data_IF_684478228438
#
_entry.id   IF_684478228438
#
_cell.length_a   1.000
_cell.length_b   1.000
_cell.length_c   1.000
_cell.angle_alpha   90.00
_cell.angle_beta   90.00
_cell.angle_gamma   90.00
#
_symmetry.space_group_name_H-M   'P 1'
#
loop_
_entity.id
_entity.type
_entity.pdbx_description
1 polymer ?
#
# COMPACT_ATOMS: atom_id res chain seq x y z
N UNK A 1 3.10 -45.35 -49.00
CA UNK A 1 3.95 -44.62 -48.07
C UNK A 1 3.39 -43.25 -47.81
N UNK A 2 2.07 -43.35 -47.03
CA UNK A 2 1.63 -42.37 -46.04
C UNK A 2 2.41 -41.35 -45.41
N UNK A 3 3.05 -40.25 -45.82
CA UNK A 3 4.00 -39.34 -45.04
C UNK A 3 2.91 -38.74 -43.82
N UNK A 4 2.75 -39.10 -42.69
CA UNK A 4 1.97 -38.61 -41.14
C UNK A 4 2.94 -37.49 -40.96
N UNK A 5 2.46 -36.29 -41.30
CA UNK A 5 2.94 -34.63 -41.10
C UNK A 5 2.48 -34.52 -39.55
N UNK A 6 3.93 -34.74 -38.50
CA UNK A 6 3.38 -34.16 -37.61
C UNK A 6 3.44 -33.06 -36.83
N UNK A 7 2.44 -32.02 -36.70
CA UNK A 7 2.45 -30.29 -36.21
C UNK A 7 3.08 -31.15 -34.95
N UNK A 8 4.20 -29.96 -34.65
CA UNK A 8 4.42 -29.83 -32.86
C UNK A 8 3.83 -28.71 -32.72
N UNK A 9 2.53 -28.77 -32.54
CA UNK A 9 1.92 -27.46 -31.48
C UNK A 9 3.04 -27.29 -30.28
N UNK A 10 4.07 -26.05 -30.64
CA UNK A 10 4.73 -25.58 -29.00
C UNK A 10 3.48 -24.81 -28.15
N UNK A 11 3.09 -25.88 -26.98
CA UNK A 11 2.61 -25.09 -25.77
C UNK A 11 3.40 -24.00 -25.62
N UNK A 12 3.56 -22.56 -26.02
CA UNK A 12 4.29 -21.52 -24.93
C UNK A 12 3.73 -21.49 -23.64
N UNK A 13 4.56 -21.93 -22.55
CA UNK A 13 4.29 -21.57 -21.07
C UNK A 13 3.92 -20.47 -21.21
N UNK A 14 2.56 -20.26 -21.05
CA UNK A 14 2.26 -19.37 -20.18
C UNK A 14 3.13 -18.47 -19.09
N UNK A 15 3.96 -17.46 -19.28
CA UNK A 15 3.94 -16.98 -18.10
C UNK A 15 3.75 -16.10 -17.24
N UNK A 16 3.28 -16.65 -16.12
CA UNK A 16 2.11 -16.06 -15.41
C UNK A 16 2.75 -14.59 -14.70
N UNK A 17 2.02 -13.26 -15.77
CA UNK A 17 2.45 -12.30 -14.61
C UNK A 17 2.03 -12.02 -13.22
N UNK A 18 2.83 -12.00 -12.59
CA UNK A 18 2.70 -11.91 -11.20
C UNK A 18 2.75 -10.39 -10.35
N UNK A 19 1.81 -10.10 -9.77
CA UNK A 19 2.09 -8.68 -8.65
C UNK A 19 2.25 -8.79 -7.42
N UNK A 20 2.89 -8.29 -6.95
CA UNK A 20 3.56 -8.42 -5.23
C UNK A 20 2.96 -7.20 -4.99
N UNK A 21 1.97 -7.78 -3.70
CA UNK A 21 1.39 -6.85 -3.20
C UNK A 21 1.48 -6.62 -2.07
N UNK A 22 1.78 -5.05 -0.95
CA UNK A 22 2.08 -5.17 0.20
C UNK A 22 0.92 -6.17 1.47
N UNK A 23 1.69 -6.48 2.91
CA UNK A 23 1.02 -7.30 2.99
C UNK A 23 -0.24 -6.40 3.88
N UNK A 24 -0.22 -5.44 3.43
CA UNK A 24 -0.97 -4.05 4.45
C UNK A 24 -2.31 -4.43 3.70
N UNK A 25 -2.76 -4.77 2.62
CA UNK A 25 -3.85 -5.01 1.84
C UNK A 25 -4.15 -6.72 1.96
N UNK A 26 -3.57 -7.54 2.78
CA UNK A 26 -3.52 -9.07 2.60
C UNK A 26 -4.93 -9.70 3.96
N UNK A 27 -5.30 -8.89 3.87
CA UNK A 27 -6.69 -9.17 4.66
C UNK A 27 -8.19 -9.52 3.46
N UNK A 28 -9.37 -10.07 4.03
CA UNK A 28 -9.85 -10.03 3.02
C UNK A 28 -10.52 -9.23 1.72
N UNK A 29 -10.90 -8.30 2.67
CA UNK A 29 -11.67 -7.27 1.36
C UNK A 29 -10.31 -6.69 0.99
N UNK A 30 -9.50 -6.37 1.43
CA UNK A 30 -7.96 -5.41 1.19
C UNK A 30 -7.62 -6.56 -0.55
N UNK A 31 -7.45 -7.97 -0.23
CA UNK A 31 -7.21 -8.71 -1.77
C UNK A 31 -8.12 -8.72 -2.51
N UNK A 32 -9.76 -8.84 -2.55
CA UNK A 32 -10.36 -8.65 -2.95
C UNK A 32 -10.82 -7.25 -4.18
N UNK A 33 -10.50 -6.14 -3.53
CA UNK A 33 -10.16 -4.93 -4.25
C UNK A 33 -9.04 -4.46 -4.89
N UNK A 34 -7.64 -5.05 -4.36
CA UNK A 34 -6.75 -5.09 -5.11
C UNK A 34 -6.52 -5.91 -6.16
N UNK A 35 -7.12 -6.77 -6.12
CA UNK A 35 -7.21 -7.67 -6.80
C UNK A 35 -8.09 -7.68 -8.18
N UNK A 36 -9.38 -7.21 -7.83
CA UNK A 36 -10.64 -5.93 -8.60
C UNK A 36 -9.44 -5.07 -9.66
N UNK A 37 -8.80 -3.61 -8.81
CA UNK A 37 -8.24 -3.08 -9.49
C UNK A 37 -7.16 -3.41 -10.76
N UNK A 38 -6.43 -4.22 -10.17
CA UNK A 38 -5.42 -4.93 -11.01
C UNK A 38 -5.75 -5.84 -12.16
N UNK A 39 -6.99 -6.31 -11.82
CA UNK A 39 -7.42 -7.29 -13.26
C UNK A 39 -8.44 -5.65 -14.08
N UNK A 40 -9.37 -4.77 -13.51
CA UNK A 40 -9.35 -3.82 -14.58
C UNK A 40 -8.15 -3.49 -15.10
N UNK A 41 -7.04 -3.03 -14.77
CA UNK A 41 -6.13 -2.26 -15.11
C UNK A 41 -5.45 -2.99 -16.30
N UNK A 42 -4.82 -4.48 -15.84
CA UNK A 42 -4.48 -5.44 -17.21
C UNK A 42 -4.88 -5.70 -18.06
N UNK A 43 -6.41 -5.99 -17.76
CA UNK A 43 -7.86 -6.49 -18.99
C UNK A 43 -7.28 -6.01 -20.10
N UNK A 44 -7.42 -4.70 -20.90
CA UNK A 44 -7.45 -4.13 -21.48
C UNK A 44 -6.22 -4.61 -22.66
N UNK A 45 -4.68 -4.90 -21.62
CA UNK A 45 -3.99 -5.86 -22.37
C UNK A 45 -3.75 -6.92 -22.20
N UNK A 46 -5.16 -8.13 -22.42
CA UNK A 46 -5.28 -9.69 -22.35
C UNK A 46 -4.33 -10.28 -21.06
N UNK A 47 -3.42 -9.43 -20.23
CA UNK A 47 -2.79 -9.96 -18.85
C UNK A 47 -3.89 -10.18 -17.94
N UNK A 48 -3.76 -11.14 -17.15
CA UNK A 48 -4.64 -11.59 -15.64
C UNK A 48 -3.10 -11.78 -15.39
N UNK A 49 -3.33 -11.08 -14.44
CA UNK A 49 -2.17 -11.39 -13.05
C UNK A 49 -2.72 -12.37 -11.77
N UNK A 50 -1.14 -12.75 -11.65
CA UNK A 50 -1.28 -13.84 -10.35
C UNK A 50 -1.05 -12.66 -9.10
N UNK A 51 -1.11 -12.98 -8.14
CA UNK A 51 -1.44 -12.22 -6.97
C UNK A 51 0.09 -12.34 -5.76
N UNK A 52 0.39 -11.63 -5.11
CA UNK A 52 1.12 -12.44 -3.51
C UNK A 52 1.70 -11.24 -2.72
N UNK A 53 1.07 -11.55 -1.61
CA UNK A 53 1.33 -11.06 -0.42
C UNK A 53 2.26 -10.51 0.58
N UNK A 54 3.50 -10.03 0.06
CA UNK A 54 4.45 -9.84 1.08
C UNK A 54 4.84 -8.23 1.89
N UNK A 55 5.59 -8.74 2.84
CA UNK A 55 5.89 -7.60 3.34
C UNK A 55 6.64 -6.16 2.79
N UNK A 56 7.10 -5.58 2.85
CA UNK A 56 7.06 -4.15 2.16
C UNK A 56 8.23 -4.42 1.16
N UNK A 57 9.05 -4.51 2.59
CA UNK A 57 10.49 -4.33 2.02
C UNK A 57 11.22 -5.69 0.99
N UNK A 58 11.00 -6.99 1.64
CA UNK A 58 10.95 -7.99 0.77
C UNK A 58 10.06 -8.32 -0.44
N UNK A 59 8.76 -7.56 -0.93
CA UNK A 59 8.36 -7.65 -2.10
C UNK A 59 8.99 -6.73 -3.14
N UNK A 60 9.26 -5.68 -2.73
CA UNK A 60 10.01 -4.52 -3.65
C UNK A 60 11.45 -5.31 -3.95
N UNK A 61 12.17 -5.79 -3.37
CA UNK A 61 13.43 -6.63 -3.20
C UNK A 61 13.35 -8.03 -4.79
N UNK A 62 11.98 -8.22 -4.25
CA UNK A 62 11.74 -9.33 -5.12
C UNK A 62 11.49 -9.10 -6.78
N UNK A 63 10.66 -7.94 -7.10
CA UNK A 63 10.72 -7.32 -8.00
C UNK A 63 11.45 -6.93 -8.69
N UNK A 64 12.44 -5.99 -7.93
CA UNK A 64 13.63 -5.56 -8.29
C UNK A 64 14.50 -6.32 -9.14
N UNK A 65 14.51 -7.72 -8.18
CA UNK A 65 15.84 -8.88 -8.91
C UNK A 65 14.74 -9.77 -10.15
N UNK A 66 13.57 -9.16 -10.44
CA UNK A 66 12.90 -10.34 -11.45
C UNK A 66 12.17 -11.06 -11.17
N UNK A 67 12.35 -11.26 -9.72
CA UNK A 67 11.48 -12.80 -9.20
C UNK A 67 9.87 -12.38 -9.74
N UNK A 68 9.62 -11.16 -9.56
CA UNK A 68 8.41 -11.08 -9.93
C UNK A 68 7.99 -9.88 -10.75
N UNK A 69 7.23 -9.59 -11.45
CA UNK A 69 6.71 -8.36 -12.38
C UNK A 69 6.16 -7.30 -12.56
N UNK A 70 5.60 -6.95 -10.99
CA UNK A 70 4.95 -5.36 -10.53
C UNK A 70 5.09 -5.97 -9.80
N UNK A 71 5.30 -4.22 -8.56
CA UNK A 71 4.88 -4.09 -7.51
C UNK A 71 3.22 -3.06 -7.53
N UNK A 72 2.39 -3.27 -6.93
CA UNK A 72 1.12 -3.12 -7.23
C UNK A 72 0.99 -1.38 -6.86
N UNK A 73 1.24 -1.39 -5.35
CA UNK A 73 1.31 0.27 -4.68
C UNK A 73 2.62 0.61 -4.22
N UNK A 74 3.45 1.78 -4.63
CA UNK A 74 4.38 2.30 -3.56
C UNK A 74 4.40 3.83 -3.96
N UNK A 75 4.61 4.55 -2.40
CA UNK A 75 5.42 5.93 -2.79
C UNK A 75 6.36 5.97 -3.22
N UNK A 76 5.84 7.32 -4.22
CA UNK A 76 6.98 7.72 -5.40
C UNK A 76 8.49 7.63 -4.60
N UNK A 77 8.60 8.15 -3.29
CA UNK A 77 10.04 8.10 -2.43
C UNK A 77 10.18 6.91 -2.22
N UNK A 78 9.66 5.71 -2.14
CA UNK A 78 10.25 4.41 -1.24
C UNK A 78 10.55 3.66 -3.02
N UNK A 79 9.55 3.80 -3.89
CA UNK A 79 9.44 2.85 -5.15
C UNK A 79 11.20 3.58 -5.92
N UNK A 80 11.22 4.75 -6.11
CA UNK A 80 12.50 5.22 -6.85
C UNK A 80 13.61 4.77 -6.41
N UNK A 81 13.55 4.70 -4.88
CA UNK A 81 15.18 3.85 -4.85
C UNK A 81 15.39 2.46 -5.39
N UNK A 82 14.50 1.49 -6.04
CA UNK A 82 14.75 0.40 -6.70
C UNK A 82 15.59 0.72 -8.38
N UNK A 83 16.60 0.35 -8.86
CA UNK A 83 16.49 0.40 -9.59
C UNK A 83 16.51 -0.37 -11.07
N UNK A 84 15.92 -1.55 -10.55
CA UNK A 84 15.10 -1.88 -12.14
C UNK A 84 13.66 -2.01 -12.02
N UNK A 85 13.08 -1.16 -10.99
CA UNK A 85 11.29 -0.61 -11.08
C UNK A 85 11.52 0.70 -12.25
N UNK A 86 10.32 0.49 -12.99
CA UNK A 86 9.63 1.55 -13.85
C UNK A 86 7.92 1.89 -13.42
N UNK A 87 8.16 2.98 -12.91
CA UNK A 87 7.02 3.88 -12.03
C UNK A 87 6.16 4.07 -13.02
N UNK A 88 5.15 3.49 -13.03
CA UNK A 88 3.58 3.99 -13.99
C UNK A 88 3.23 5.58 -13.72
N UNK A 89 3.39 6.52 -14.30
CA UNK A 89 3.59 8.47 -14.16
C UNK A 89 2.09 8.52 -13.58
N UNK A 90 1.08 7.76 -13.90
CA UNK A 90 -0.31 8.36 -13.20
C UNK A 90 -0.51 7.70 -11.87
N UNK A 91 -0.73 7.99 -11.00
CA UNK A 91 -1.08 7.89 -9.26
C UNK A 91 -2.18 7.47 -9.34
N UNK A 92 -2.05 5.57 -8.95
CA UNK A 92 -3.18 5.13 -8.39
C UNK A 92 -4.61 6.17 -7.16
N UNK A 93 -3.85 6.42 -6.28
CA UNK A 93 -4.49 7.12 -5.31
C UNK A 93 -3.30 8.14 -4.72
N UNK A 94 -3.81 9.09 -3.53
CA UNK A 94 -3.29 10.13 -2.49
C UNK A 94 -3.58 9.36 -1.44
N UNK A 95 -2.22 9.57 -0.67
CA UNK A 95 -2.63 8.51 0.49
C UNK A 95 -1.70 9.54 1.70
N UNK A 96 -2.08 9.62 2.81
CA UNK A 96 -1.55 10.00 3.59
C UNK A 96 -0.78 9.59 4.92
N UNK A 97 0.29 9.55 5.76
CA UNK A 97 0.62 9.08 7.02
C UNK A 97 -0.20 9.62 8.61
N UNK A 98 -0.63 8.80 9.02
CA UNK A 98 -1.48 8.84 9.89
C UNK A 98 -1.35 8.27 10.97
N UNK A 99 -1.63 8.92 12.09
CA UNK A 99 -1.80 8.02 13.44
C UNK A 99 -3.43 7.39 13.29
N UNK A 100 -3.24 6.67 14.04
CA UNK A 100 -4.89 5.65 14.57
C UNK A 100 -4.31 5.35 15.83
N UNK A 101 -5.35 5.91 16.96
CA UNK A 101 -5.60 6.09 18.41
C UNK A 101 -6.93 5.46 19.08
N UNK A 102 -6.41 5.21 20.20
CA UNK A 102 -7.63 4.41 20.88
C UNK A 102 -8.31 5.88 21.74
N UNK A 103 -7.93 7.09 21.94
CA UNK A 103 -8.33 7.85 22.26
C UNK A 103 -7.81 9.41 21.68
N UNK A 104 -7.93 10.86 21.71
CA UNK A 104 -7.40 11.74 21.44
C UNK A 104 -6.16 12.32 21.88
N UNK A 105 -5.95 12.20 23.55
CA UNK A 105 -4.59 12.38 23.99
C UNK A 105 -3.65 11.41 23.39
N UNK A 106 -3.63 10.34 22.78
CA UNK A 106 -2.35 9.48 22.60
C UNK A 106 -1.98 9.50 20.68
N UNK A 107 -2.74 10.86 19.88
CA UNK A 107 -2.87 11.43 18.70
C UNK A 107 -2.31 12.51 18.86
N UNK A 108 -0.88 12.04 19.38
CA UNK A 108 0.17 13.24 19.17
C UNK A 108 1.31 12.08 18.69
N UNK A 109 2.65 13.41 18.17
CA UNK A 109 3.64 12.28 17.88
C UNK A 109 4.61 12.52 19.42
N UNK A 110 5.07 11.98 19.88
CA UNK A 110 5.60 11.90 20.98
C UNK A 110 6.70 10.92 21.25
N UNK A 111 8.06 11.58 21.57
CA UNK A 111 9.16 10.72 21.58
C UNK A 111 8.72 9.37 23.10
N UNK A 112 8.41 10.22 24.13
CA UNK A 112 8.23 8.89 25.24
C UNK A 112 7.13 8.43 25.07
N UNK A 113 6.50 7.92 23.63
CA UNK A 113 4.67 7.55 23.76
C UNK A 113 5.41 6.33 22.66
N UNK A 114 5.58 5.40 23.32
CA UNK A 114 4.98 3.79 22.19
C UNK A 114 4.31 3.69 21.15
N UNK A 115 4.13 3.76 19.16
CA UNK A 115 3.75 3.71 18.42
C UNK A 115 4.01 1.90 18.11
N UNK A 116 2.69 1.75 17.70
CA UNK A 116 2.90 0.12 16.73
C UNK A 116 3.27 0.88 15.03
N UNK A 117 4.13 -0.48 14.56
CA UNK A 117 4.21 -0.23 13.04
C UNK A 117 3.87 -1.70 12.40
N UNK A 118 3.57 -1.70 11.24
CA UNK A 118 3.93 -2.94 11.12
C UNK A 118 5.13 -3.41 9.95
N UNK A 119 5.78 -4.42 10.61
CA UNK A 119 7.13 -5.16 10.75
C UNK A 119 7.20 -4.97 9.02
N UNK A 120 8.55 -4.04 8.60
CA UNK A 120 8.95 -4.13 6.83
C UNK A 120 8.10 -3.18 6.25
N UNK A 121 7.52 -2.04 7.08
CA UNK A 121 6.85 -0.76 6.43
C UNK A 121 7.64 0.15 5.87
N UNK A 122 8.78 0.15 4.97
CA UNK A 122 9.25 1.39 4.75
C UNK A 122 9.38 2.80 5.00
N UNK A 123 8.24 3.27 4.92
CA UNK A 123 7.79 4.42 5.62
C UNK A 123 7.61 4.80 7.04
N UNK A 124 7.20 3.66 7.61
CA UNK A 124 7.17 4.21 8.80
C UNK A 124 8.23 3.64 9.87
N UNK A 125 9.43 2.85 9.35
CA UNK A 125 10.24 2.42 9.92
C UNK A 125 11.10 3.93 9.69
N UNK A 126 11.11 4.19 8.44
CA UNK A 126 12.09 6.07 8.45
C UNK A 126 11.83 7.05 8.76
N UNK A 127 9.73 7.11 9.60
CA UNK A 127 9.91 7.98 10.03
C UNK A 127 10.29 8.07 11.46
N UNK A 128 9.91 6.38 11.73
CA UNK A 128 10.26 6.21 13.51
C UNK A 128 12.22 6.63 13.75
N UNK A 129 12.67 6.36 12.65
CA UNK A 129 14.45 6.14 12.91
C UNK A 129 14.18 8.10 12.62
N UNK A 130 13.94 9.06 11.67
CA UNK A 130 14.06 9.96 11.61
C UNK A 130 13.49 10.93 12.62
N UNK A 131 12.81 10.37 13.67
CA UNK A 131 11.88 11.24 14.40
C UNK A 131 12.26 10.33 15.96
N UNK A 132 13.11 9.69 16.08
CA UNK A 132 13.83 9.10 16.86
C UNK A 132 12.13 8.53 17.79
N UNK A 133 11.56 8.13 17.28
CA UNK A 133 10.00 7.14 17.82
C UNK A 133 10.14 5.78 18.69
N UNK A 134 9.59 5.55 19.69
CA UNK A 134 10.05 4.32 20.36
C UNK A 134 8.46 3.58 19.71
N UNK A 135 9.10 2.71 18.22
CA UNK A 135 8.31 1.74 17.52
C UNK A 135 8.15 0.58 17.90
N UNK A 136 7.35 -0.56 17.62
CA UNK A 136 7.34 -1.91 18.13
C UNK A 136 6.72 -1.91 17.10
N UNK A 137 7.27 -2.97 16.05
CA UNK A 137 6.75 -3.75 14.96
C UNK A 137 5.37 -5.04 15.66
N UNK A 138 4.15 -5.21 14.54
CA UNK A 138 3.69 -6.48 14.83
C UNK A 138 3.34 -6.43 13.41
N UNK A 139 2.85 -8.23 12.74
CA UNK A 139 2.85 -8.54 11.56
C UNK A 139 1.06 -8.11 10.72
N UNK A 140 1.04 -7.23 11.37
CA UNK A 140 -0.23 -6.90 10.35
C UNK A 140 -1.19 -5.94 10.87
N UNK A 141 -1.79 -5.01 10.02
CA UNK A 141 -3.00 -4.10 10.51
C UNK A 141 -3.70 -4.82 11.74
N UNK A 142 -4.46 -5.78 11.38
CA UNK A 142 -5.78 -6.48 12.07
C UNK A 142 -5.18 -6.82 13.42
N UNK A 143 -3.57 -7.11 13.28
CA UNK A 143 -2.99 -7.82 15.14
C UNK A 143 -2.71 -6.21 15.76
N UNK A 144 -2.41 -4.66 15.27
CA UNK A 144 -2.40 -3.78 15.71
C UNK A 144 -3.73 -3.43 16.34
N UNK A 145 -4.57 -2.94 15.65
CA UNK A 145 -5.98 -2.71 16.17
C UNK A 145 -6.20 -3.94 17.34
N UNK A 146 -6.39 -4.67 17.30
CA UNK A 146 -6.28 -5.64 18.41
C UNK A 146 -5.87 -5.29 19.22
N UNK A 147 -4.34 -5.12 19.48
CA UNK A 147 -3.60 -4.66 20.20
C UNK A 147 -4.29 -2.70 21.05
N UNK A 148 -4.83 -2.48 20.30
CA UNK A 148 -5.37 -1.21 20.77
C UNK A 148 -6.40 -0.83 21.41
N UNK A 149 -7.40 -2.02 21.07
CA UNK A 149 -8.94 -2.66 21.15
C UNK A 149 -8.65 -3.05 22.92
N UNK A 150 -7.38 -3.84 22.79
CA UNK A 150 -6.94 -4.49 24.34
C UNK A 150 -6.08 -3.50 25.34
N UNK A 151 -5.84 -2.23 24.97
CA UNK A 151 -5.24 -1.29 25.61
C UNK A 151 -3.91 -1.68 25.55
N UNK A 152 -3.10 -2.97 24.84
CA UNK A 152 -1.77 -3.06 25.15
C UNK A 152 -1.18 -1.80 24.26
N UNK A 153 -1.43 -1.35 23.34
CA UNK A 153 -0.73 -0.01 22.83
C UNK A 153 -1.72 0.94 22.37
N UNK A 154 -1.59 2.16 22.30
CA UNK A 154 -2.68 3.50 22.64
C UNK A 154 -2.69 4.07 20.71
N UNK A 155 -1.57 4.01 20.28
CA UNK A 155 -1.32 4.88 18.48
C UNK A 155 -0.76 3.70 17.59
N UNK A 156 -1.43 4.04 16.90
CA UNK A 156 -0.38 2.61 15.51
C UNK A 156 -0.39 4.00 14.56
N UNK A 157 1.10 3.90 14.10
CA UNK A 157 1.20 4.94 12.33
C UNK A 157 1.23 3.64 11.40
N UNK A 158 -0.05 4.45 10.68
CA UNK A 158 0.16 3.89 9.10
C UNK A 158 -0.16 4.81 8.27
N UNK A 159 -0.71 4.35 6.72
CA UNK A 159 -1.30 5.19 6.10
C UNK A 159 -2.44 5.09 5.82
N UNK A 160 -3.28 6.46 5.60
CA UNK A 160 -4.41 6.82 5.34
C UNK A 160 -5.77 5.56 4.72
N UNK A 161 -5.36 4.80 4.21
CA UNK A 161 -6.72 3.92 3.89
C UNK A 161 -6.53 2.63 3.88
N UNK A 162 -5.64 1.49 3.79
CA UNK A 162 -5.59 0.29 3.83
C UNK A 162 -5.82 -0.41 5.41
N UNK A 163 -5.06 0.56 6.31
CA UNK A 163 -5.24 -0.37 7.74
C UNK A 163 -6.87 0.24 7.98
N UNK A 164 -7.63 1.00 7.29
CA UNK A 164 -9.14 0.99 7.36
C UNK A 164 -10.08 0.19 7.20
N UNK A 165 -9.59 -0.59 6.18
CA UNK A 165 -10.21 -1.77 6.00
C UNK A 165 -9.99 -3.22 6.69
N UNK A 166 -9.47 -2.90 7.92
CA UNK A 166 -9.23 -4.52 8.94
C UNK A 166 -9.98 -3.83 10.51
N UNK A 167 -10.28 -2.37 10.42
CA UNK A 167 -10.87 -1.56 11.57
C UNK A 167 -12.16 -2.69 11.82
N UNK A 168 -13.09 -3.21 11.35
CA UNK A 168 -14.63 -3.99 11.56
C UNK A 168 -13.62 -5.20 12.26
N UNK A 169 -12.86 -6.09 11.85
CA UNK A 169 -12.03 -7.26 12.30
C UNK A 169 -11.53 -6.98 14.10
N UNK A 170 -11.65 -5.66 13.92
CA UNK A 170 -10.71 -5.27 15.08
C UNK A 170 -12.06 -5.50 16.85
N UNK A 171 -12.81 -5.49 16.48
CA UNK A 171 -14.07 -4.88 17.90
C UNK A 171 -13.98 -3.71 17.86
N UNK A 172 -13.46 -2.60 17.42
CA UNK A 172 -13.02 -1.22 17.52
C UNK A 172 -14.62 -0.62 17.23
N UNK A 173 -15.21 -0.18 18.23
CA UNK A 173 -16.41 0.81 18.05
C UNK A 173 -16.18 2.46 17.13
N UNK A 174 -15.14 3.00 17.69
CA UNK A 174 -14.40 4.14 17.60
C UNK A 174 -12.89 4.60 17.44
N UNK A 175 -12.27 5.01 16.24
CA UNK A 175 -11.15 5.35 16.40
C UNK A 175 -10.73 6.82 15.92
N UNK A 176 -9.29 7.22 16.44
CA UNK A 176 -9.42 8.47 16.36
C UNK A 176 -8.09 8.66 15.28
N UNK A 177 -8.43 9.26 14.02
CA UNK A 177 -7.09 9.45 13.05
C UNK A 177 -6.40 10.93 13.36
N UNK A 178 -5.42 11.24 13.08
CA UNK A 178 -4.84 12.23 12.84
C UNK A 178 -3.75 12.09 11.90
N UNK A 179 -3.48 13.34 10.95
CA UNK A 179 -2.65 12.85 9.78
C UNK A 179 -1.17 13.85 10.39
N UNK A 180 -0.08 12.95 10.15
CA UNK A 180 1.35 13.19 10.88
C UNK A 180 2.49 14.74 9.89
N UNK A 181 2.19 14.89 8.77
CA UNK A 181 2.48 15.80 7.67
C UNK A 181 1.56 16.79 7.12
N UNK A 182 0.51 16.80 7.40
CA UNK A 182 -0.58 17.58 6.31
C UNK A 182 -0.49 17.67 4.93
N UNK A 183 0.38 16.26 4.60
CA UNK A 183 0.43 16.38 2.84
C UNK A 183 -0.04 14.97 2.75
N UNK A 184 -0.52 14.54 1.08
CA UNK A 184 -0.53 13.58 0.86
C UNK A 184 1.00 12.86 0.09
N UNK A 185 1.05 11.88 -0.20
CA UNK A 185 1.45 10.98 -1.04
C UNK A 185 1.18 10.46 -1.83
N UNK A 186 1.63 10.50 -3.44
CA UNK A 186 0.89 9.74 -4.34
C UNK A 186 1.87 8.35 -4.51
N UNK A 187 0.95 7.39 -4.36
CA UNK A 187 0.89 6.04 -4.47
C UNK A 187 0.96 5.51 -6.26
N UNK A 188 1.81 4.77 -6.40
CA UNK A 188 2.03 4.72 -7.84
C UNK A 188 2.50 3.18 -8.21
N UNK A 189 1.81 2.38 -9.30
CA UNK A 189 2.54 1.24 -9.55
C UNK A 189 3.35 0.86 -10.31
N UNK A 190 4.35 -0.28 -10.25
CA UNK A 190 5.45 -0.07 -10.51
C UNK A 190 5.56 -1.10 -11.02
N UNK A 191 6.22 -1.49 -12.41
CA UNK A 191 6.98 -2.46 -12.89
C UNK A 191 8.48 -2.94 -13.03
N UNK A 192 8.71 -4.08 -13.32
CA UNK A 192 10.13 -4.46 -13.52
C UNK A 192 10.43 -4.25 -15.00
N UNK A 193 12.02 -3.48 -15.10
CA UNK A 193 12.03 -2.81 -16.42
C UNK A 193 12.37 -3.64 -17.64
N UNK A 194 12.06 -5.47 -17.36
CA UNK A 194 12.20 -6.06 -18.21
C UNK A 194 10.54 -6.16 -19.11
N UNK A 195 9.15 -5.60 -18.43
CA UNK A 195 8.49 -5.35 -18.77
C UNK A 195 7.90 -3.42 -19.07
N UNK A 196 9.52 -2.81 -19.69
CA UNK A 196 8.95 -1.75 -20.15
C UNK A 196 7.91 -1.05 -21.62
N UNK A 197 7.82 -2.34 -22.22
CA UNK A 197 6.94 -2.09 -23.36
C UNK A 197 5.69 -2.03 -22.61
N UNK A 198 5.20 -2.71 -21.97
CA UNK A 198 4.09 -2.24 -21.01
C UNK A 198 3.88 -1.00 -20.44
N UNK A 199 4.98 -0.02 -20.16
CA UNK A 199 4.80 1.12 -19.75
C UNK A 199 3.71 2.11 -20.10
N UNK A 200 3.74 2.29 -21.50
CA UNK A 200 2.52 3.16 -22.01
C UNK A 200 1.25 2.58 -21.94
N UNK A 201 1.17 1.64 -22.31
CA UNK A 201 -0.42 0.61 -22.39
C UNK A 201 -0.89 0.67 -21.03
N UNK A 202 -0.13 0.22 -19.27
CA UNK A 202 -0.86 0.90 -18.00
C UNK A 202 -0.78 1.76 -18.08
N UNK A 203 -0.04 2.98 -18.39
CA UNK A 203 -0.30 4.49 -18.05
C UNK A 203 -1.52 4.61 -18.40
N UNK A 204 -1.91 4.10 -20.01
CA UNK A 204 -3.29 4.80 -20.92
C UNK A 204 -4.39 3.77 -19.86
N UNK A 205 -4.07 2.89 -19.55
CA UNK A 205 -4.93 1.93 -18.97
C UNK A 205 -5.56 2.14 -17.40
N UNK A 206 -4.62 2.99 -16.38
CA UNK A 206 -4.56 3.26 -15.49
C UNK A 206 -4.95 5.02 -15.25
N UNK A 207 -4.60 5.83 -16.52
CA UNK A 207 -5.16 7.16 -16.68
C UNK A 207 -6.75 7.60 -17.19
N UNK A 208 -7.66 6.18 -17.73
CA UNK A 208 -8.78 5.80 -18.18
C UNK A 208 -9.76 5.49 -16.98
N UNK A 209 -9.03 4.73 -16.51
CA UNK A 209 -9.45 4.01 -14.82
C UNK A 209 -9.93 5.51 -13.38
N UNK A 210 -9.09 6.61 -14.21
CA UNK A 210 -8.57 7.37 -12.93
C UNK A 210 -9.50 8.19 -13.27
N UNK A 211 -9.96 8.63 -15.01
CA UNK A 211 -10.83 9.53 -15.42
C UNK A 211 -12.40 8.89 -15.43
N UNK A 212 -12.72 7.88 -15.35
CA UNK A 212 -13.92 7.32 -15.30
C UNK A 212 -14.27 7.27 -13.64
N UNK A 213 -13.50 7.09 -12.57
CA UNK A 213 -13.91 7.55 -11.38
C UNK A 213 -13.39 6.00 -10.79
N UNK A 214 -13.46 4.75 -11.58
CA UNK A 214 -13.49 3.76 -11.17
C UNK A 214 -12.55 3.11 -10.21
N UNK A 215 -11.24 3.43 -10.02
CA UNK A 215 -10.24 3.42 -9.23
C UNK A 215 -10.89 4.14 -7.97
N UNK A 216 -11.21 5.10 -7.81
CA UNK A 216 -11.79 5.77 -6.61
C UNK A 216 -13.20 5.14 -6.37
N UNK A 217 -13.67 4.51 -7.20
CA UNK A 217 -14.55 3.41 -6.40
C UNK A 217 -14.22 2.63 -5.54
N UNK A 218 -13.26 1.79 -6.40
CA UNK A 218 -13.01 0.41 -5.40
C UNK A 218 -12.19 0.60 -3.77
N UNK A 219 -11.26 1.80 -4.21
CA UNK A 219 -10.56 2.42 -2.79
C UNK A 219 -11.55 2.78 -1.85
N UNK A 220 -12.70 3.39 -2.49
CA UNK A 220 -13.69 4.14 -1.12
C UNK A 220 -14.61 2.79 -0.29
N UNK A 221 -14.23 1.55 -1.18
CA UNK A 221 -14.70 0.19 -0.09
C UNK A 221 -13.69 0.00 0.80
N UNK A 222 -12.70 0.42 1.01
CA UNK A 222 -11.51 0.23 1.58
C UNK A 222 -11.61 0.94 2.88
N UNK A 223 -12.00 2.41 2.40
CA UNK A 223 -11.85 3.59 2.94
C UNK A 223 -12.92 3.94 3.89
N UNK A 224 -14.09 3.12 3.04
CA UNK A 224 -15.51 3.31 4.08
C UNK A 224 -16.16 2.21 4.92
N UNK A 225 -14.60 1.25 4.94
CA UNK A 225 -15.66 -0.21 5.66
C UNK A 225 -15.48 -0.25 6.92
N UNK A 226 -15.31 0.84 7.76
CA UNK A 226 -15.64 0.56 9.03
C UNK A 226 -16.91 1.47 9.76
N UNK A 227 -17.59 2.09 8.67
CA UNK A 227 -19.21 2.23 8.71
C UNK A 227 -19.56 1.06 8.49
N UNK A 228 -19.32 0.08 7.42
CA UNK A 228 -20.38 -0.96 7.03
C UNK A 228 -21.24 -1.94 8.92
N UNK A 229 -19.21 -1.63 9.60
CA UNK A 229 -20.10 -2.53 10.85
C UNK A 229 -20.51 -1.56 12.34
N UNK A 230 -20.89 -0.28 11.31
CA UNK A 230 -21.26 0.83 12.50
C UNK A 230 -19.90 1.35 13.32
N UNK A 231 -18.82 1.25 12.93
CA UNK A 231 -17.69 2.00 13.82
C UNK A 231 -17.73 3.35 13.69
N UNK A 232 -16.69 4.04 14.05
CA UNK A 232 -16.69 5.89 14.14
C UNK A 232 -15.33 5.89 13.71
N UNK A 233 -14.84 6.85 12.81
CA UNK A 233 -13.77 7.71 12.35
C UNK A 233 -14.01 9.29 13.37
N UNK A 234 -12.96 9.42 14.20
CA UNK A 234 -13.06 10.64 14.60
C UNK A 234 -11.44 10.99 13.63
N UNK A 235 -11.72 12.16 12.91
CA UNK A 235 -10.55 12.77 12.08
C UNK A 235 -10.56 14.11 13.30
N UNK A 236 -8.96 14.03 13.70
CA UNK A 236 -8.54 15.45 14.15
C UNK A 236 -7.51 16.12 13.35
N UNK A 237 -7.72 17.83 13.57
CA UNK A 237 -6.80 18.60 13.38
C UNK A 237 -5.42 17.83 12.38
N UNK A 238 -4.84 18.42 11.40
CA UNK A 238 -3.63 17.68 11.50
C UNK A 238 -2.38 17.96 12.47
N UNK A 239 -1.09 17.52 12.69
CA UNK A 239 0.01 17.50 13.38
C UNK A 239 0.51 18.83 12.52
N UNK A 240 0.67 19.92 13.27
CA UNK A 240 1.41 20.61 12.40
C UNK A 240 3.03 21.01 12.72
N UNK A 241 3.54 20.58 11.96
CA UNK A 241 4.86 20.21 11.81
C UNK A 241 6.04 20.99 11.91
N UNK A 242 6.75 22.09 12.01
CA UNK A 242 8.04 23.13 11.95
C UNK A 242 8.39 22.79 10.79
N UNK A 243 8.21 23.28 9.46
CA UNK A 243 8.56 23.06 8.31
C UNK A 243 10.29 22.79 7.83
N UNK A 244 10.99 23.38 8.68
CA UNK A 244 12.59 23.20 8.50
C UNK A 244 13.20 21.76 8.67
N UNK A 245 12.39 20.89 9.40
CA UNK A 245 12.70 19.64 10.09
C UNK A 245 12.06 19.20 9.02
N UNK A 246 11.14 19.35 8.42
CA UNK A 246 10.55 18.23 7.53
C UNK A 246 10.83 18.16 6.31
N UNK A 247 11.59 19.26 5.33
CA UNK A 247 12.37 18.50 4.67
C UNK A 247 13.40 18.07 4.69
N UNK A 248 14.10 17.62 5.50
CA UNK A 248 14.86 16.82 6.43
C UNK A 248 14.25 15.67 6.69
N UNK A 249 12.61 15.50 7.16
CA UNK A 249 12.10 14.12 6.93
C UNK A 249 11.91 13.63 5.93
N UNK A 250 11.58 14.04 5.01
CA UNK A 250 10.78 13.94 3.51
C UNK A 250 12.68 13.21 2.99
N UNK A 251 13.40 14.04 3.22
CA UNK A 251 14.68 13.63 2.91
C UNK A 251 15.35 12.43 3.60
N UNK A 252 15.19 12.39 4.65
CA UNK A 252 15.08 11.05 5.51
C UNK A 252 14.63 9.62 5.21
N UNK A 253 13.22 10.11 5.16
CA UNK A 253 12.76 8.90 4.31
C UNK A 253 12.73 8.88 2.88
N UNK A 254 13.26 9.92 1.63
CA UNK A 254 13.92 9.73 0.59
C UNK A 254 15.22 9.37 0.74
N UNK A 255 16.03 8.77 1.82
CA UNK A 255 17.55 8.32 1.89
C UNK A 255 17.66 6.82 2.90
#
# INVERSE_FOLDING_TARGET
>A
MIFFVSLFTTASAANNYTINVSESASYQLGQAQIETLFNKIYAPLDITPHYIFLPSKRGLEQVNAGLYDAEAGRFTIIGNQYKSLLMIPTPLAELKIVLFCIEESFCQLDVNQGFLTISGTLFTEALCESKLLSCNTVINDKSAFIALKKQRAHAIIGNSLFPKGTLCESGLEQVYIREILGQSFPLHHFIHKRHQALLAPLEQSISKLKASGEITVILNEIANEFTHCNGKIIELPPIQLNSSIDDGLILNIMN
#
